data_IF_848418001881
#
_entry.id   IF_848418001881
#
_cell.length_a   1.000
_cell.length_b   1.000
_cell.length_c   1.000
_cell.angle_alpha   90.00
_cell.angle_beta   90.00
_cell.angle_gamma   90.00
#
_symmetry.space_group_name_H-M   'P 1'
#
loop_
_entity.id
_entity.type
_entity.pdbx_description
1 polymer ?
#
# COMPACT_ATOMS: atom_id res chain seq x y z
N UNK A 1 -42.51 39.82 -25.40
CA UNK A 1 -41.70 39.21 -23.90
C UNK A 1 -40.91 38.49 -24.70
N UNK A 2 -39.63 38.46 -24.62
CA UNK A 2 -38.36 37.64 -25.14
C UNK A 2 -38.05 37.44 -23.49
N UNK A 3 -37.94 36.17 -24.04
CA UNK A 3 -37.14 35.17 -22.39
C UNK A 3 -35.64 35.27 -23.09
N UNK A 4 -34.66 36.13 -22.63
CA UNK A 4 -33.24 36.11 -22.65
C UNK A 4 -33.05 34.91 -21.83
N UNK A 5 -32.49 33.69 -22.09
CA UNK A 5 -31.54 32.62 -22.20
C UNK A 5 -30.56 32.89 -21.71
N UNK A 6 -30.01 33.45 -20.46
CA UNK A 6 -28.69 33.38 -20.10
C UNK A 6 -27.66 32.12 -20.45
N UNK A 7 -27.05 31.78 -21.59
CA UNK A 7 -25.93 30.47 -21.58
C UNK A 7 -25.26 30.72 -19.84
N UNK A 8 -25.03 30.19 -19.15
CA UNK A 8 -24.12 30.10 -18.26
C UNK A 8 -22.79 29.36 -18.76
N UNK A 9 -21.84 30.24 -19.54
CA UNK A 9 -20.69 29.07 -19.94
C UNK A 9 -20.29 29.13 -18.46
N UNK A 10 -20.03 27.56 -18.55
CA UNK A 10 -19.17 27.52 -17.76
C UNK A 10 -17.52 27.42 -18.04
N UNK A 11 -16.88 28.35 -17.02
CA UNK A 11 -15.44 28.47 -17.49
C UNK A 11 -15.00 26.99 -17.17
N UNK A 12 -14.09 26.40 -18.08
CA UNK A 12 -13.03 25.54 -17.86
C UNK A 12 -12.67 25.31 -16.58
N UNK A 13 -12.55 24.32 -15.89
CA UNK A 13 -11.63 24.00 -14.59
C UNK A 13 -9.93 24.07 -15.11
N UNK A 14 -9.58 25.33 -14.41
CA UNK A 14 -7.85 24.84 -14.98
C UNK A 14 -7.08 23.95 -14.04
N UNK A 15 -6.94 22.77 -14.62
CA UNK A 15 -6.41 21.50 -13.28
C UNK A 15 -4.94 21.76 -13.56
N UNK A 16 -4.71 21.64 -12.45
CA UNK A 16 -3.43 21.76 -11.70
C UNK A 16 -2.65 20.59 -12.64
N UNK A 17 -1.37 20.33 -12.99
CA UNK A 17 -0.33 19.31 -13.45
C UNK A 17 0.60 19.09 -13.07
N UNK A 18 1.28 17.87 -12.65
CA UNK A 18 2.60 17.32 -12.04
C UNK A 18 3.30 16.40 -12.74
N UNK A 19 4.31 16.10 -13.11
CA UNK A 19 4.91 15.43 -13.70
C UNK A 19 6.08 14.62 -12.77
N UNK A 20 5.76 13.11 -13.13
CA UNK A 20 6.61 11.97 -12.79
C UNK A 20 6.72 10.59 -13.32
N UNK A 21 7.95 10.66 -12.99
CA UNK A 21 8.47 9.32 -13.92
C UNK A 21 7.33 7.94 -13.86
N UNK A 22 6.96 7.77 -12.35
CA UNK A 22 6.16 6.63 -11.65
C UNK A 22 4.83 7.12 -10.73
N UNK A 23 4.15 6.94 -11.00
CA UNK A 23 2.66 7.18 -10.23
C UNK A 23 2.33 6.01 -10.15
N UNK A 24 2.31 6.01 -8.64
CA UNK A 24 1.27 4.75 -7.78
C UNK A 24 -0.07 4.76 -7.61
N UNK A 25 -0.71 4.13 -7.59
CA UNK A 25 -2.35 4.29 -6.91
C UNK A 25 -2.63 3.46 -5.95
N UNK A 26 -2.66 4.15 -5.48
CA UNK A 26 -3.19 3.09 -3.67
C UNK A 26 -1.63 3.04 -2.90
N UNK A 27 -1.87 3.67 -1.67
CA UNK A 27 -1.14 3.94 -0.87
C UNK A 27 -1.00 2.34 0.06
N UNK A 28 -1.36 1.63 -0.45
CA UNK A 28 -1.16 -0.12 0.95
C UNK A 28 0.29 -0.36 0.28
N UNK A 29 0.13 -1.86 1.28
CA UNK A 29 1.42 -2.42 1.51
C UNK A 29 1.95 -2.90 0.00
N UNK A 30 1.52 -3.07 -0.93
CA UNK A 30 2.29 -3.35 -2.31
C UNK A 30 2.76 -1.59 -3.01
N UNK A 31 1.79 -1.58 -2.77
CA UNK A 31 2.13 0.57 -3.75
C UNK A 31 3.58 0.89 -2.39
N UNK A 32 3.29 1.08 -1.31
CA UNK A 32 4.37 1.29 -0.59
C UNK A 32 5.92 0.54 -0.42
N UNK A 33 5.44 -0.26 -0.90
CA UNK A 33 6.78 -1.35 -0.97
C UNK A 33 7.41 -1.04 -2.56
N UNK A 34 6.51 -0.93 -3.64
CA UNK A 34 7.13 -0.37 -4.64
C UNK A 34 7.64 0.26 -4.99
N UNK A 35 7.22 1.57 -4.74
CA UNK A 35 7.78 2.96 -4.20
C UNK A 35 9.32 3.09 -3.43
N UNK A 36 9.23 2.28 -2.26
CA UNK A 36 10.36 2.39 -1.43
C UNK A 36 11.54 1.28 -2.55
N UNK A 37 11.01 0.22 -2.98
CA UNK A 37 12.08 -0.21 -4.10
C UNK A 37 12.77 0.69 -5.16
N UNK A 38 11.52 1.41 -5.39
CA UNK A 38 11.53 2.42 -6.69
C UNK A 38 12.89 3.16 -6.33
N UNK A 39 12.83 3.98 -5.34
CA UNK A 39 13.96 4.90 -4.99
C UNK A 39 15.09 4.28 -4.37
N UNK A 40 15.12 3.52 -4.10
CA UNK A 40 16.38 2.75 -3.56
C UNK A 40 16.70 2.46 -4.52
N UNK A 41 16.42 1.98 -6.05
CA UNK A 41 17.27 1.16 -6.78
C UNK A 41 17.58 2.85 -7.92
N UNK A 42 16.76 4.22 -7.78
CA UNK A 42 17.01 4.83 -8.33
C UNK A 42 18.45 5.59 -7.99
N UNK A 43 18.43 5.47 -6.02
CA UNK A 43 19.70 6.03 -5.18
C UNK A 43 20.41 5.18 -5.66
N UNK A 44 20.99 4.04 -5.80
CA UNK A 44 21.61 3.26 -6.01
C UNK A 44 22.70 3.37 -7.30
N UNK A 45 22.14 3.85 -8.25
CA UNK A 45 22.28 4.02 -9.65
C UNK A 45 22.53 5.72 -10.09
N UNK A 46 22.64 6.39 -8.91
CA UNK A 46 22.70 7.45 -8.87
C UNK A 46 22.25 9.10 -9.74
N UNK A 47 20.61 8.37 -10.08
CA UNK A 47 19.66 8.81 -10.31
C UNK A 47 18.87 9.93 -9.38
N UNK A 48 18.79 11.34 -9.17
CA UNK A 48 18.15 11.60 -7.75
C UNK A 48 17.42 12.10 -8.71
N UNK A 49 17.33 12.51 -10.21
CA UNK A 49 15.70 13.53 -10.72
C UNK A 49 14.88 12.15 -10.48
N UNK A 50 14.94 11.03 -10.80
CA UNK A 50 13.99 9.95 -10.90
C UNK A 50 12.78 10.47 -9.73
N UNK A 51 11.53 10.40 -10.17
CA UNK A 51 10.42 11.04 -9.46
C UNK A 51 9.66 10.10 -9.27
N UNK A 52 8.74 9.90 -7.98
CA UNK A 52 8.03 8.84 -7.79
C UNK A 52 6.93 9.09 -7.13
N UNK A 53 5.82 9.16 -6.86
CA UNK A 53 4.39 9.66 -6.73
C UNK A 53 3.42 8.59 -5.93
N UNK A 54 2.53 8.47 -5.37
CA UNK A 54 1.79 7.87 -4.71
C UNK A 54 0.61 8.33 -4.55
N UNK A 55 -0.87 8.28 -4.62
CA UNK A 55 -1.81 8.76 -4.92
C UNK A 55 -2.57 7.72 -4.17
N UNK A 56 -3.72 8.32 -2.88
CA UNK A 56 -3.92 7.63 -1.81
C UNK A 56 -5.51 7.94 -1.72
N UNK A 57 -6.71 6.75 -1.68
CA UNK A 57 -7.93 8.00 -1.83
C UNK A 57 -8.10 8.04 -0.41
N UNK A 58 -7.79 7.37 0.43
CA UNK A 58 -7.73 7.51 2.43
C UNK A 58 -7.48 8.84 2.54
N UNK A 59 -7.60 9.45 3.44
CA UNK A 59 -7.39 10.75 4.29
C UNK A 59 -5.89 10.38 4.62
N UNK A 60 -5.90 9.37 5.16
CA UNK A 60 -4.62 8.80 5.84
C UNK A 60 -3.90 7.37 4.92
N UNK A 61 -2.59 7.22 4.90
CA UNK A 61 -2.06 6.18 4.74
C UNK A 61 -2.72 4.60 5.78
N UNK A 62 -3.21 3.66 5.15
CA UNK A 62 -3.54 2.38 5.97
C UNK A 62 -5.31 3.11 6.68
N UNK A 63 -5.77 4.10 6.39
CA UNK A 63 -7.46 4.41 6.89
C UNK A 63 -8.05 3.44 6.73
N UNK A 64 -8.41 3.04 5.55
CA UNK A 64 -9.27 2.17 4.96
C UNK A 64 -8.81 0.35 5.70
N UNK A 65 -8.02 0.20 6.20
CA UNK A 65 -7.22 -1.23 6.63
C UNK A 65 -7.98 -1.36 8.00
N UNK A 66 -8.98 -2.42 8.13
CA UNK A 66 -9.75 -2.90 8.93
C UNK A 66 -9.43 -3.54 10.08
N UNK A 67 -8.38 -4.78 9.49
CA UNK A 67 -7.84 -5.63 10.04
C UNK A 67 -6.65 -5.93 10.57
N UNK A 68 -5.85 -6.72 11.02
CA UNK A 68 -4.40 -7.44 11.68
C UNK A 68 -4.06 -8.74 10.47
N UNK A 69 -3.19 -8.89 10.59
CA UNK A 69 -2.74 -9.77 9.55
C UNK A 69 -1.47 -10.56 10.56
N UNK A 70 -1.44 -12.20 9.91
CA UNK A 70 -0.33 -12.70 10.04
C UNK A 70 0.66 -12.78 9.02
N UNK A 71 1.67 -12.24 9.37
CA UNK A 71 2.48 -11.52 8.26
C UNK A 71 3.78 -12.17 8.19
N UNK A 72 4.43 -13.34 6.93
CA UNK A 72 5.57 -13.35 6.77
C UNK A 72 6.70 -12.50 6.60
N UNK A 73 7.58 -12.06 7.51
CA UNK A 73 8.80 -11.30 7.67
C UNK A 73 9.92 -10.49 6.40
N UNK A 74 9.51 -12.00 5.73
CA UNK A 74 10.47 -12.53 4.43
C UNK A 74 10.39 -10.79 3.49
N UNK A 75 9.57 -10.87 2.88
CA UNK A 75 9.10 -9.44 2.10
C UNK A 75 9.69 -7.89 2.43
N UNK A 76 9.45 -8.36 4.02
CA UNK A 76 9.83 -6.47 4.40
C UNK A 76 11.31 -6.66 4.98
N UNK A 77 11.85 -8.01 5.29
CA UNK A 77 13.47 -7.75 5.52
C UNK A 77 14.24 -7.87 4.51
N UNK A 78 13.51 -8.64 2.79
CA UNK A 78 14.31 -8.05 1.96
C UNK A 78 13.99 -6.35 1.55
N UNK A 79 13.23 -5.99 1.68
CA UNK A 79 12.96 -4.41 1.50
C UNK A 79 13.51 -3.31 2.44
N UNK A 80 13.65 -3.50 3.89
CA UNK A 80 14.19 -2.79 4.36
C UNK A 80 14.48 -3.63 5.50
N UNK A 81 16.20 -4.29 5.11
CA UNK A 81 16.52 -5.13 6.27
C UNK A 81 16.91 -4.88 7.77
N UNK A 82 17.07 -3.61 8.08
CA UNK A 82 17.15 -3.20 9.41
C UNK A 82 15.70 -2.60 9.94
N UNK A 83 14.61 -3.11 9.37
CA UNK A 83 13.17 -3.09 9.98
C UNK A 83 13.01 -2.74 11.40
N UNK A 84 14.07 -3.43 12.24
CA UNK A 84 13.42 -4.26 13.92
C UNK A 84 14.58 -2.64 14.42
N UNK A 85 15.48 -2.36 13.94
CA UNK A 85 16.05 -0.75 14.44
C UNK A 85 15.18 0.40 14.16
N UNK A 86 14.99 0.34 12.77
CA UNK A 86 13.95 1.49 12.67
C UNK A 86 12.39 1.95 13.30
N UNK A 87 11.95 0.31 14.10
CA UNK A 87 10.99 0.57 14.74
C UNK A 87 9.88 0.09 14.20
N UNK A 88 10.15 -0.74 13.17
CA UNK A 88 8.57 -1.24 12.63
C UNK A 88 7.40 -1.89 13.50
N UNK A 89 6.51 -2.08 13.79
CA UNK A 89 4.92 -1.96 14.56
C UNK A 89 4.98 -3.77 14.51
N UNK A 90 6.52 -4.59 14.24
CA UNK A 90 5.85 -6.31 13.86
C UNK A 90 6.75 -6.80 15.67
N UNK A 91 6.02 -6.58 16.31
CA UNK A 91 6.82 -6.97 17.48
C UNK A 91 5.94 -8.33 18.22
N UNK A 92 5.08 -8.85 17.83
CA UNK A 92 4.16 -10.30 17.83
C UNK A 92 4.46 -11.47 17.50
N UNK A 93 5.75 -12.14 17.64
CA UNK A 93 5.93 -13.26 17.33
C UNK A 93 4.95 -14.37 17.40
N UNK A 94 4.31 -15.06 16.04
CA UNK A 94 3.52 -16.53 15.98
C UNK A 94 4.38 -17.40 17.15
N UNK A 95 3.86 -18.06 18.18
CA UNK A 95 4.67 -19.15 18.80
C UNK A 95 4.06 -20.13 18.65
N UNK A 96 2.81 -20.27 18.49
CA UNK A 96 1.89 -21.80 18.47
C UNK A 96 0.48 -21.85 17.18
N UNK A 97 0.49 -22.80 16.30
CA UNK A 97 -0.50 -22.52 15.40
C UNK A 97 -1.36 -23.94 16.32
N UNK A 98 -2.82 -23.63 15.87
CA UNK A 98 -3.56 -24.68 16.37
C UNK A 98 -4.77 -24.44 15.15
N UNK A 99 -5.07 -25.70 14.51
CA UNK A 99 -5.98 -25.72 13.58
C UNK A 99 -7.12 -27.06 14.54
N UNK A 100 -8.46 -26.27 13.99
CA UNK A 100 -9.72 -27.48 14.81
C UNK A 100 -10.52 -27.45 13.49
N UNK A 101 -11.32 -28.63 13.34
CA UNK A 101 -12.29 -29.40 12.61
C UNK A 101 -13.24 -29.19 13.72
N UNK A 102 -14.42 -28.49 12.97
CA UNK A 102 -15.45 -28.25 13.86
C UNK A 102 -16.44 -29.26 13.08
N UNK A 103 -16.85 -30.19 14.35
CA UNK A 103 -18.07 -31.12 13.70
C UNK A 103 -19.52 -30.32 14.23
N UNK A 104 -19.52 -29.24 15.22
CA UNK A 104 -21.11 -28.60 15.57
C UNK A 104 -21.06 -27.85 16.16
N UNK A 105 -22.11 -26.77 16.84
CA UNK A 105 -21.52 -25.68 17.70
C UNK A 105 -20.98 -25.90 19.16
N UNK A 106 -21.01 -27.34 19.32
CA UNK A 106 -20.13 -27.57 20.71
C UNK A 106 -19.35 -28.43 20.47
N UNK A 107 -18.96 -29.51 19.50
CA UNK A 107 -17.69 -30.30 19.13
C UNK A 107 -17.07 -29.93 18.26
N UNK A 108 -15.99 -30.00 18.66
CA UNK A 108 -14.51 -29.72 17.46
C UNK A 108 -13.50 -30.72 18.34
N UNK A 109 -12.44 -30.86 16.89
CA UNK A 109 -11.14 -31.70 16.89
C UNK A 109 -9.76 -31.53 16.15
N UNK A 110 -9.14 -30.94 17.21
CA UNK A 110 -7.92 -30.20 17.26
C UNK A 110 -6.91 -31.44 16.21
N UNK A 111 -6.80 -31.02 14.97
CA UNK A 111 -5.68 -32.00 14.32
C UNK A 111 -4.33 -31.64 14.73
N UNK A 112 -3.55 -32.82 14.14
CA UNK A 112 -2.55 -32.86 15.07
C UNK A 112 -1.50 -31.60 13.45
N UNK A 113 -0.58 -31.02 13.93
CA UNK A 113 0.38 -30.15 13.32
C UNK A 113 0.72 -31.01 12.13
N UNK A 114 0.87 -32.32 12.56
CA UNK A 114 2.00 -33.03 11.02
C UNK A 114 1.00 -33.55 9.92
N UNK A 115 0.07 -33.20 9.87
CA UNK A 115 -1.23 -33.09 8.96
C UNK A 115 -1.72 -31.71 8.30
N UNK A 116 -1.32 -30.55 9.25
CA UNK A 116 -1.50 -28.99 8.41
C UNK A 116 -0.82 -29.11 7.40
N UNK A 117 -1.38 -28.57 6.34
CA UNK A 117 -0.45 -28.42 5.08
C UNK A 117 0.48 -26.72 5.51
N UNK A 118 1.55 -27.26 5.00
CA UNK A 118 2.79 -26.22 5.34
C UNK A 118 2.56 -24.45 4.80
N UNK A 119 1.43 -24.36 4.32
CA UNK A 119 1.61 -22.74 4.21
C UNK A 119 0.26 -22.57 5.14
N UNK A 120 0.02 -23.04 5.74
CA UNK A 120 -1.34 -23.00 7.09
C UNK A 120 -0.04 -22.76 8.66
N UNK A 121 0.98 -23.11 8.62
CA UNK A 121 2.06 -22.83 9.79
C UNK A 121 2.69 -21.65 9.26
N UNK A 122 2.25 -20.45 10.82
CA UNK A 122 2.79 -19.37 10.94
C UNK A 122 4.27 -19.24 12.17
N UNK A 123 5.01 -20.55 12.19
CA UNK A 123 6.28 -20.34 12.86
C UNK A 123 7.46 -19.79 12.19
N UNK A 124 7.85 -18.57 12.39
CA UNK A 124 8.81 -17.20 12.37
C UNK A 124 7.93 -15.97 12.24
N UNK A 125 6.51 -16.60 12.05
CA UNK A 125 5.39 -14.84 11.38
C UNK A 125 4.98 -14.11 12.48
N UNK A 126 4.67 -13.00 12.10
CA UNK A 126 3.94 -12.05 13.19
C UNK A 126 2.70 -11.82 13.08
N UNK A 127 2.25 -11.63 14.24
CA UNK A 127 1.12 -10.75 14.25
C UNK A 127 0.77 -9.41 14.51
N UNK A 128 0.21 -8.62 13.88
CA UNK A 128 0.53 -7.43 12.99
C UNK A 128 -0.80 -6.66 12.82
N UNK A 129 -0.96 -5.39 13.19
CA UNK A 129 -1.35 -4.64 12.93
C UNK A 129 -1.30 -4.07 11.15
N UNK A 130 -1.78 -4.70 10.06
CA UNK A 130 -1.48 -3.46 9.26
C UNK A 130 -1.63 -2.55 8.61
N UNK A 131 -2.73 -1.55 9.69
CA UNK A 131 -2.69 -0.25 9.30
C UNK A 131 -1.44 -0.05 9.87
N UNK A 132 -0.76 0.13 10.87
CA UNK A 132 0.01 -0.04 11.60
C UNK A 132 1.25 0.06 10.75
N UNK A 133 1.41 -1.04 9.98
CA UNK A 133 2.71 -0.98 9.33
C UNK A 133 2.42 -0.38 7.92
N UNK A 134 1.49 0.01 7.72
CA UNK A 134 1.25 0.44 6.16
C UNK A 134 2.01 2.28 6.57
N UNK A 135 1.65 2.58 7.82
CA UNK A 135 1.83 3.89 8.59
C UNK A 135 2.87 4.21 8.47
N UNK A 136 4.34 3.18 8.96
CA UNK A 136 5.50 3.07 9.03
C UNK A 136 6.39 2.91 7.88
N UNK A 137 5.29 2.25 6.78
CA UNK A 137 6.21 2.15 5.41
C UNK A 137 6.38 3.68 4.42
N UNK A 138 4.72 4.08 5.18
CA UNK A 138 4.76 5.73 4.71
C UNK A 138 5.42 6.61 5.23
N UNK A 139 5.83 7.04 5.97
CA UNK A 139 7.36 7.25 6.86
C UNK A 139 8.71 7.05 6.21
N UNK A 140 8.60 5.67 5.95
CA UNK A 140 10.38 5.01 5.15
C UNK A 140 10.32 5.37 3.57
N UNK A 141 8.69 5.52 2.97
CA UNK A 141 8.50 6.36 1.68
C UNK A 141 8.94 7.72 1.99
N UNK A 142 8.60 8.61 2.76
CA UNK A 142 8.66 9.87 2.93
C UNK A 142 10.56 10.34 3.04
N UNK A 143 10.87 9.46 3.89
CA UNK A 143 12.79 9.33 4.15
C UNK A 143 13.12 9.32 2.71
N UNK A 144 12.68 8.41 2.00
CA UNK A 144 13.51 8.64 0.65
C UNK A 144 12.74 9.72 -0.54
N UNK A 145 12.28 10.63 0.16
CA UNK A 145 11.53 11.64 -0.77
C UNK A 145 10.72 11.43 -2.03
N UNK A 146 9.80 9.95 -1.96
CA UNK A 146 8.33 9.95 -1.96
C UNK A 146 7.53 10.73 -2.35
N UNK A 147 7.09 11.30 -3.48
CA UNK A 147 5.55 12.20 -3.09
C UNK A 147 4.40 11.52 -2.67
N UNK A 148 4.09 11.86 -1.87
CA UNK A 148 2.63 11.38 -0.75
C UNK A 148 2.03 12.60 -1.09
N UNK A 149 0.75 11.81 -1.87
CA UNK A 149 -0.82 12.71 -1.99
C UNK A 149 -1.82 11.43 -1.07
N UNK A 150 -1.98 11.69 0.36
CA UNK A 150 -3.36 11.12 1.20
C UNK A 150 -4.87 12.11 0.24
N UNK A 151 -5.77 11.36 0.35
CA UNK A 151 -7.44 12.04 0.09
C UNK A 151 -7.41 12.12 -2.05
N UNK A 152 -6.36 11.77 -2.77
CA UNK A 152 -6.36 12.01 -4.26
C UNK A 152 -6.70 10.81 -4.50
N UNK A 153 -7.83 10.57 -5.29
CA UNK A 153 -8.51 9.37 -5.30
C UNK A 153 -7.98 9.40 -7.14
N UNK A 154 -7.04 8.53 -7.50
CA UNK A 154 -7.43 8.16 -9.06
C UNK A 154 -8.38 8.24 -10.00
N UNK A 155 -9.58 9.29 -10.20
CA UNK A 155 -10.86 9.24 -10.89
C UNK A 155 -10.81 8.78 -12.52
N UNK A 156 -9.72 9.15 -13.20
CA UNK A 156 -9.75 8.54 -14.65
C UNK A 156 -8.53 8.34 -14.91
N UNK A 157 -8.21 7.66 -16.05
CA UNK A 157 -7.20 7.47 -16.56
C UNK A 157 -7.10 8.61 -18.06
N UNK A 158 -5.96 9.02 -18.12
CA UNK A 158 -5.34 10.95 -19.12
C UNK A 158 -4.53 9.59 -20.42
N UNK A 159 -5.26 9.93 -21.30
CA UNK A 159 -4.23 9.03 -22.91
C UNK A 159 -3.86 9.97 -23.29
N UNK A 160 -2.74 9.74 -24.19
CA UNK A 160 -1.75 10.89 -25.42
C UNK A 160 -3.37 10.56 -26.66
N UNK A 161 -2.75 11.75 -27.38
CA UNK A 161 -3.51 11.07 -29.20
C UNK A 161 -3.19 9.66 -29.54
N UNK A 162 -2.17 9.24 -29.20
CA UNK A 162 -2.05 7.80 -30.03
C UNK A 162 -2.76 6.83 -29.45
N UNK A 163 -3.45 6.98 -28.01
CA UNK A 163 -3.92 5.99 -26.98
C UNK A 163 -3.01 5.16 -26.13
N UNK A 164 -1.87 5.57 -25.89
CA UNK A 164 -0.84 6.00 -24.59
C UNK A 164 -1.40 5.93 -23.55
N UNK A 165 -0.98 5.32 -22.68
CA UNK A 165 -1.29 6.04 -21.10
C UNK A 165 -0.51 6.89 -20.38
N UNK A 166 -0.66 8.25 -20.30
CA UNK A 166 -0.16 9.70 -19.93
C UNK A 166 0.18 9.93 -18.74
N UNK A 167 -1.29 9.31 -17.72
CA UNK A 167 -1.50 9.76 -16.53
C UNK A 167 -2.60 9.52 -15.85
N UNK A 168 -3.09 9.60 -14.96
CA UNK A 168 -4.03 9.85 -14.35
C UNK A 168 -4.88 11.29 -13.67
#
# INVERSE_FOLDING_TARGET
MSADASTDTVQPIEREQMEFDVIIVGGGPSGLSAEIRLRQLAIEAGNDEFSVCVVEKGSEFGAHILSGAVMEPRALTELIPDWKEKGAPVHVAAKEDRVYMLKNATKYRQLPNKIVPAPMHNDGNYIISLGNLVRWLATQAEELEVMMFPGFAAAEILYSEDGSVRGI
#
